data_IF_720737969274
#
_entry.id   IF_720737969274
#
_cell.length_a   1.000
_cell.length_b   1.000
_cell.length_c   1.000
_cell.angle_alpha   90.00
_cell.angle_beta   90.00
_cell.angle_gamma   90.00
#
_symmetry.space_group_name_H-M   'P 1'
#
loop_
_entity.id
_entity.type
_entity.pdbx_description
1 polymer ?
#
# COMPACT_ATOMS: atom_id res chain seq x y z
N UNK A 1 22.16 -99.39 13.10
CA UNK A 1 22.01 -98.68 11.78
C UNK A 1 22.09 -96.43 11.90
N UNK A 2 23.21 -96.55 11.72
CA UNK A 2 24.12 -94.98 11.85
C UNK A 2 23.81 -94.29 13.48
N UNK A 3 24.99 -93.84 13.66
CA UNK A 3 26.12 -92.78 13.59
C UNK A 3 25.61 -91.35 14.26
N UNK A 4 26.23 -91.11 15.09
CA UNK A 4 27.48 -90.24 15.16
C UNK A 4 27.37 -89.13 16.00
N UNK A 5 28.07 -88.94 16.92
CA UNK A 5 29.52 -88.23 17.63
C UNK A 5 29.10 -86.80 17.86
N UNK A 6 29.40 -86.59 18.96
CA UNK A 6 30.79 -85.72 19.92
C UNK A 6 30.88 -83.71 19.52
N UNK A 7 29.97 -83.73 20.31
CA UNK A 7 31.10 -81.98 20.71
C UNK A 7 32.38 -81.71 21.02
N UNK A 8 32.57 -80.21 20.90
CA UNK A 8 33.83 -80.18 21.15
C UNK A 8 33.78 -78.74 21.07
N UNK A 9 34.89 -77.68 21.25
CA UNK A 9 34.67 -76.55 22.92
C UNK A 9 34.97 -75.00 22.51
N UNK A 10 34.33 -74.86 23.23
CA UNK A 10 34.44 -72.89 23.55
C UNK A 10 36.29 -72.37 23.09
N UNK A 11 35.47 -71.80 22.23
CA UNK A 11 36.79 -70.42 22.10
C UNK A 11 36.21 -69.50 22.00
N UNK A 12 36.91 -68.58 22.99
CA UNK A 12 36.75 -67.13 23.21
C UNK A 12 37.15 -66.23 21.82
N UNK A 13 36.75 -65.42 20.85
CA UNK A 13 37.38 -64.41 20.09
C UNK A 13 37.26 -63.05 20.36
N UNK A 14 37.99 -62.07 21.17
CA UNK A 14 38.08 -60.30 21.23
C UNK A 14 37.99 -60.15 19.85
N UNK A 15 36.64 -59.29 19.57
CA UNK A 15 37.06 -58.27 18.26
C UNK A 15 37.43 -57.07 18.47
N UNK A 16 38.15 -56.60 18.17
CA UNK A 16 38.50 -54.95 18.55
C UNK A 16 37.77 -54.31 17.03
N UNK A 17 36.82 -53.78 17.73
CA UNK A 17 35.84 -52.80 16.66
C UNK A 17 36.73 -51.40 16.22
N UNK A 18 37.61 -50.66 15.43
CA UNK A 18 37.48 -49.54 15.63
C UNK A 18 36.54 -48.47 14.59
N UNK A 19 36.22 -47.89 16.09
CA UNK A 19 35.41 -46.71 15.30
C UNK A 19 36.17 -45.48 14.54
N UNK A 20 35.96 -45.37 13.22
CA UNK A 20 36.36 -44.35 12.24
C UNK A 20 35.37 -43.54 12.49
N UNK A 21 35.38 -42.23 13.60
CA UNK A 21 34.63 -41.13 13.39
C UNK A 21 35.11 -40.27 12.48
N UNK A 22 34.55 -40.55 10.97
CA UNK A 22 34.90 -39.56 10.03
C UNK A 22 33.91 -38.35 10.36
N UNK A 23 34.85 -37.17 11.12
CA UNK A 23 34.37 -35.94 10.95
C UNK A 23 34.02 -35.56 9.14
N UNK A 24 32.84 -35.41 9.10
CA UNK A 24 32.20 -34.66 7.69
C UNK A 24 32.58 -33.11 8.20
N UNK A 25 33.73 -32.68 7.49
CA UNK A 25 33.93 -31.42 7.22
C UNK A 25 33.06 -31.11 6.10
N UNK A 26 31.82 -30.13 6.93
CA UNK A 26 31.37 -29.27 5.78
C UNK A 26 32.11 -28.36 5.21
N UNK A 27 32.16 -28.25 3.60
CA UNK A 27 33.04 -27.03 3.33
C UNK A 27 32.29 -26.14 3.43
N UNK A 28 32.33 -24.70 3.50
CA UNK A 28 32.17 -23.09 3.23
C UNK A 28 31.79 -23.47 1.67
N UNK A 29 30.97 -23.31 1.00
CA UNK A 29 30.31 -23.09 -0.71
C UNK A 29 29.92 -21.45 -0.73
N UNK A 30 30.16 -20.97 -2.33
CA UNK A 30 30.06 -19.85 -2.05
C UNK A 30 28.81 -19.91 -3.27
N UNK A 31 27.56 -19.53 -3.05
CA UNK A 31 25.88 -19.54 -3.79
C UNK A 31 26.09 -18.34 -4.30
N UNK A 32 25.86 -18.04 -5.48
CA UNK A 32 26.15 -16.60 -6.31
C UNK A 32 24.27 -16.22 -6.22
N UNK A 33 23.41 -15.04 -6.13
CA UNK A 33 22.37 -14.56 -6.48
C UNK A 33 21.39 -14.99 -7.67
N UNK A 34 22.30 -14.75 -8.69
CA UNK A 34 22.05 -14.37 -10.28
C UNK A 34 21.83 -16.07 -10.54
N UNK A 35 22.02 -17.00 -10.04
CA UNK A 35 21.93 -18.54 -9.65
C UNK A 35 20.79 -19.02 -9.11
N UNK A 36 19.78 -17.98 -8.48
CA UNK A 36 18.48 -18.30 -7.77
C UNK A 36 17.51 -18.26 -8.38
N UNK A 37 16.37 -18.63 -8.59
CA UNK A 37 15.53 -18.32 -9.30
C UNK A 37 14.90 -16.95 -8.60
N UNK A 38 15.40 -16.10 -9.36
CA UNK A 38 14.77 -14.38 -9.46
C UNK A 38 13.52 -14.11 -9.82
N UNK A 39 12.90 -15.11 -10.61
CA UNK A 39 11.43 -14.61 -11.01
C UNK A 39 10.25 -14.62 -9.58
N UNK A 40 10.92 -15.32 -8.63
CA UNK A 40 10.39 -14.84 -7.36
C UNK A 40 10.16 -13.37 -6.48
N UNK A 41 11.29 -12.63 -7.41
CA UNK A 41 10.97 -11.07 -7.13
C UNK A 41 9.83 -10.82 -7.19
N UNK A 42 9.16 -9.79 -6.24
CA UNK A 42 8.16 -8.65 -6.89
C UNK A 42 8.51 -7.36 -7.03
N UNK A 43 8.29 -6.45 -7.90
CA UNK A 43 8.77 -5.13 -8.04
C UNK A 43 7.88 -4.63 -8.59
N UNK A 44 7.65 -2.99 -8.50
CA UNK A 44 7.14 -1.46 -8.79
C UNK A 44 6.67 -1.23 -10.32
N UNK A 45 7.93 -2.11 -11.16
CA UNK A 45 7.80 -1.89 -12.14
C UNK A 45 8.71 -2.57 -13.65
N UNK A 46 7.83 -3.30 -14.20
CA UNK A 46 8.98 -4.28 -15.20
C UNK A 46 8.95 -5.64 -14.86
N UNK A 47 9.70 -6.66 -15.59
CA UNK A 47 10.21 -8.24 -15.30
C UNK A 47 11.56 -7.95 -14.43
N UNK A 48 12.19 -8.52 -13.23
CA UNK A 48 13.69 -8.57 -12.52
C UNK A 48 14.23 -9.85 -13.72
N UNK A 49 15.51 -9.20 -13.57
CA UNK A 49 16.58 -9.99 -14.76
C UNK A 49 17.47 -10.58 -14.24
N UNK A 50 17.91 -11.47 -14.76
CA UNK A 50 19.72 -12.21 -13.96
C UNK A 50 20.78 -11.62 -15.16
N UNK A 51 21.67 -11.13 -14.51
CA UNK A 51 22.65 -10.31 -15.50
C UNK A 51 22.53 -9.39 -16.23
N UNK A 52 21.43 -8.23 -16.43
CA UNK A 52 20.58 -7.80 -17.33
C UNK A 52 19.92 -6.56 -16.25
N UNK A 53 20.01 -5.49 -16.92
CA UNK A 53 18.90 -4.33 -15.90
C UNK A 53 17.36 -4.54 -16.59
N UNK A 54 16.45 -4.30 -16.25
CA UNK A 54 15.18 -4.37 -16.31
C UNK A 54 14.81 -4.13 -17.62
N UNK A 55 15.34 -3.72 -18.23
CA UNK A 55 15.01 -2.77 -19.63
C UNK A 55 16.08 -3.93 -20.43
N UNK A 56 16.76 -4.94 -20.16
CA UNK A 56 17.34 -5.72 -21.09
C UNK A 56 18.89 -5.55 -21.41
N UNK A 57 19.72 -4.57 -20.74
CA UNK A 57 20.32 -3.86 -21.17
C UNK A 57 21.77 -4.84 -20.04
N UNK A 58 23.19 -4.51 -20.07
CA UNK A 58 24.05 -4.71 -19.18
C UNK A 58 24.00 -3.91 -18.28
N UNK A 59 24.17 -4.45 -17.19
CA UNK A 59 24.31 -3.87 -15.45
C UNK A 59 25.63 -2.69 -15.57
N UNK A 60 25.15 -1.65 -15.23
CA UNK A 60 26.20 -0.81 -15.45
C UNK A 60 26.32 0.22 -13.56
N UNK A 61 27.36 0.73 -13.10
CA UNK A 61 26.89 1.49 -12.41
C UNK A 61 27.78 2.21 -11.99
N UNK A 62 27.65 3.67 -12.24
CA UNK A 62 28.66 4.64 -12.06
C UNK A 62 29.93 4.32 -13.27
N UNK A 63 29.53 4.30 -14.15
CA UNK A 63 29.95 3.64 -15.43
C UNK A 63 30.71 2.72 -15.58
N UNK A 64 30.59 1.72 -14.30
CA UNK A 64 31.40 0.55 -14.13
C UNK A 64 30.44 -0.54 -15.00
N UNK A 65 30.99 -2.11 -15.52
CA UNK A 65 29.97 -2.80 -15.93
C UNK A 65 30.40 -3.76 -15.16
N UNK A 66 29.26 -4.63 -14.82
CA UNK A 66 29.21 -6.00 -14.26
C UNK A 66 28.75 -7.10 -14.69
N UNK A 67 29.66 -8.05 -14.80
CA UNK A 67 28.87 -9.26 -15.16
C UNK A 67 27.90 -10.04 -14.81
N UNK A 68 27.58 -9.96 -13.47
CA UNK A 68 26.90 -10.97 -12.79
C UNK A 68 26.13 -10.07 -11.69
N UNK A 69 24.98 -10.17 -11.52
CA UNK A 69 23.97 -9.99 -10.67
C UNK A 69 22.59 -9.71 -10.96
N UNK A 70 21.72 -8.94 -10.00
CA UNK A 70 20.17 -9.14 -10.26
C UNK A 70 19.68 -7.48 -10.69
N UNK A 71 19.46 -7.10 -11.44
CA UNK A 71 18.70 -5.97 -12.24
C UNK A 71 17.34 -5.97 -11.69
N UNK A 72 16.86 -4.96 -10.87
CA UNK A 72 15.71 -5.13 -10.85
C UNK A 72 14.52 -2.98 -10.71
N UNK A 73 13.89 -3.19 -9.97
CA UNK A 73 13.83 -1.63 -9.90
C UNK A 73 13.10 -1.55 -8.57
N UNK A 74 13.12 -0.42 -7.87
CA UNK A 74 12.38 0.08 -6.69
C UNK A 74 10.89 -0.15 -6.27
N UNK A 75 10.77 -0.81 -4.90
CA UNK A 75 9.54 -1.06 -4.24
C UNK A 75 9.16 -2.87 -4.96
N UNK A 76 10.55 -3.27 -4.59
CA UNK A 76 11.09 -4.63 -4.87
C UNK A 76 11.47 -5.14 -3.95
N UNK A 77 11.36 -6.74 -4.01
CA UNK A 77 11.25 -7.88 -2.97
C UNK A 77 11.52 -8.93 -3.39
N UNK A 78 12.53 -9.22 -3.13
CA UNK A 78 13.28 -10.79 -3.22
C UNK A 78 13.50 -11.44 -1.85
N UNK A 79 12.62 -12.86 -1.96
CA UNK A 79 12.82 -13.59 -0.42
C UNK A 79 13.52 -14.60 -0.35
N UNK A 80 14.81 -15.09 0.53
CA UNK A 80 15.60 -16.13 -0.10
C UNK A 80 14.95 -17.34 1.54
N UNK A 81 14.85 -18.13 1.35
CA UNK A 81 14.75 -19.14 2.60
C UNK A 81 16.58 -19.74 2.76
N UNK A 82 16.77 -19.45 3.73
CA UNK A 82 18.48 -19.94 4.26
C UNK A 82 18.46 -20.84 4.83
N UNK A 83 16.94 -21.13 6.07
CA UNK A 83 17.09 -22.40 6.93
C UNK A 83 18.16 -22.20 7.83
N UNK A 84 18.64 -20.98 8.26
CA UNK A 84 20.07 -21.22 9.05
C UNK A 84 21.52 -22.02 8.67
N UNK A 85 21.60 -22.12 6.95
CA UNK A 85 22.44 -22.98 6.35
C UNK A 85 23.61 -21.67 5.92
N UNK A 86 23.41 -20.26 5.52
CA UNK A 86 23.91 -18.92 5.63
C UNK A 86 24.94 -18.70 5.98
N UNK A 87 26.22 -17.74 6.24
CA UNK A 87 26.92 -17.34 7.71
C UNK A 87 26.86 -15.75 6.83
N UNK A 88 27.73 -15.37 5.70
CA UNK A 88 27.45 -14.26 5.00
C UNK A 88 26.77 -13.75 3.78
N UNK A 89 26.12 -13.03 3.62
CA UNK A 89 25.79 -12.25 2.50
C UNK A 89 26.83 -10.40 2.04
N UNK A 90 27.43 -10.87 1.07
CA UNK A 90 27.49 -9.62 0.55
C UNK A 90 27.57 -9.73 -1.17
N UNK A 91 27.38 -7.69 -1.81
CA UNK A 91 27.23 -7.69 -3.15
C UNK A 91 27.47 -6.14 -2.50
N UNK A 92 27.62 -5.08 -4.50
CA UNK A 92 27.48 -4.15 -4.25
C UNK A 92 26.18 -3.54 -4.86
N UNK A 93 25.65 -2.71 -4.09
CA UNK A 93 24.19 -2.00 -5.06
C UNK A 93 24.24 -0.53 -5.71
N UNK A 94 24.02 -0.08 -6.24
CA UNK A 94 23.34 1.26 -6.89
C UNK A 94 22.48 0.85 -7.73
N UNK A 95 22.22 2.33 -8.36
CA UNK A 95 21.48 2.75 -9.65
C UNK A 95 22.07 2.55 -10.47
N UNK A 96 21.09 1.52 -11.94
CA UNK A 96 21.61 1.47 -13.04
C UNK A 96 21.82 2.45 -14.07
N UNK A 97 22.84 2.77 -14.62
CA UNK A 97 23.33 4.26 -15.91
C UNK A 97 22.25 4.26 -16.73
N UNK A 98 21.55 2.77 -17.29
CA UNK A 98 20.44 2.99 -17.80
C UNK A 98 19.43 4.15 -18.00
N UNK A 99 19.21 4.66 -16.84
CA UNK A 99 17.98 5.54 -16.67
C UNK A 99 18.26 6.96 -16.47
N UNK A 100 20.26 6.91 -17.25
CA UNK A 100 20.46 8.44 -17.55
C UNK A 100 19.52 9.35 -17.85
N UNK A 101 19.58 10.74 -17.65
CA UNK A 101 18.63 12.01 -17.55
C UNK A 101 17.26 11.62 -17.01
N UNK A 102 17.48 10.59 -16.21
CA UNK A 102 16.47 10.83 -15.47
C UNK A 102 16.76 11.44 -14.32
N UNK A 103 15.56 11.29 -12.83
CA UNK A 103 16.33 11.56 -11.51
C UNK A 103 15.44 10.28 -10.60
N UNK A 104 16.39 9.00 -10.95
CA UNK A 104 15.97 8.23 -9.77
C UNK A 104 16.53 8.11 -8.59
N UNK A 105 15.88 7.50 -7.66
CA UNK A 105 16.36 7.57 -6.47
C UNK A 105 15.91 6.20 -5.27
N UNK A 106 16.57 5.40 -4.88
CA UNK A 106 15.93 3.83 -4.51
C UNK A 106 16.96 3.59 -2.81
N UNK A 107 16.63 2.93 -2.25
CA UNK A 107 17.07 2.68 -0.85
C UNK A 107 17.31 1.01 -0.89
N UNK A 108 18.19 0.40 -0.82
CA UNK A 108 18.46 -1.06 -0.61
C UNK A 108 18.66 -1.15 0.92
N UNK A 109 17.43 -2.40 1.11
CA UNK A 109 17.67 -2.78 2.81
C UNK A 109 17.72 -4.17 2.54
N UNK A 110 18.51 -4.86 4.11
CA UNK A 110 18.27 -5.98 3.86
C UNK A 110 17.38 -6.43 5.25
N UNK A 111 16.52 -7.52 5.33
CA UNK A 111 16.56 -7.75 6.80
C UNK A 111 16.17 -9.15 6.96
N UNK A 112 16.78 -9.87 7.98
CA UNK A 112 16.60 -10.99 8.25
C UNK A 112 15.44 -11.69 9.22
N UNK A 113 15.06 -12.17 9.19
CA UNK A 113 13.79 -13.06 9.94
C UNK A 113 12.74 -11.91 10.77
N UNK A 114 12.47 -10.86 9.83
CA UNK A 114 11.91 -9.47 10.47
C UNK A 114 12.82 -8.42 10.78
N UNK A 115 14.06 -8.46 11.02
CA UNK A 115 14.81 -7.32 11.65
C UNK A 115 16.01 -6.91 10.78
N UNK A 116 15.64 -5.63 10.59
CA UNK A 116 16.42 -4.36 9.32
C UNK A 116 18.06 -4.97 10.09
N UNK A 117 18.88 -5.65 8.99
CA UNK A 117 20.33 -6.11 9.20
C UNK A 117 21.40 -4.75 8.87
N UNK A 118 20.98 -4.20 7.41
CA UNK A 118 21.35 -3.20 6.63
C UNK A 118 20.46 -1.92 5.73
N UNK A 119 21.10 -1.16 5.71
CA UNK A 119 20.52 -0.14 4.65
C UNK A 119 21.65 0.36 3.64
N UNK A 120 21.21 1.02 2.62
CA UNK A 120 22.53 1.82 1.93
C UNK A 120 22.40 3.19 1.85
N UNK A 121 20.69 3.94 2.66
CA UNK A 121 20.72 5.37 2.70
C UNK A 121 20.47 5.17 1.19
N UNK A 122 19.76 6.63 0.69
CA UNK A 122 19.03 6.80 -0.26
C UNK A 122 19.95 6.58 -0.96
N UNK A 123 20.23 6.27 -2.54
CA UNK A 123 21.15 6.15 -3.66
C UNK A 123 20.75 6.70 -4.52
N UNK A 124 21.47 7.44 -5.75
CA UNK A 124 21.01 8.10 -6.53
C UNK A 124 22.48 7.84 -7.88
N UNK A 125 21.54 8.29 -9.21
CA UNK A 125 22.34 8.41 -10.22
C UNK A 125 23.23 9.01 -10.01
N UNK A 126 24.55 8.00 -10.53
CA UNK A 126 26.18 8.20 -10.59
C UNK A 126 26.63 8.12 -9.38
N UNK A 127 26.17 7.52 -7.99
CA UNK A 127 26.92 7.31 -7.16
C UNK A 127 27.59 5.69 -7.24
N UNK A 128 28.35 5.65 -6.39
CA UNK A 128 29.51 4.42 -6.57
C UNK A 128 28.66 3.34 -5.89
N UNK A 129 28.64 2.45 -6.46
CA UNK A 129 28.16 0.94 -5.84
C UNK A 129 28.77 0.94 -4.86
N UNK A 130 27.72 0.81 -3.70
CA UNK A 130 27.84 0.60 -2.13
C UNK A 130 28.21 -1.10 -1.99
N UNK A 131 29.10 -1.21 -1.31
CA UNK A 131 29.47 -2.34 -0.64
C UNK A 131 28.19 -2.35 0.33
N UNK A 132 27.85 -3.69 0.20
CA UNK A 132 27.13 -4.22 1.51
C UNK A 132 27.63 -5.81 1.95
N UNK A 133 27.60 -5.98 3.36
CA UNK A 133 28.61 -7.44 3.62
C UNK A 133 27.55 -7.85 5.09
N UNK A 134 26.88 -8.91 5.41
CA UNK A 134 25.79 -8.89 6.47
C UNK A 134 26.24 -10.29 6.78
N UNK A 135 25.92 -10.61 7.99
CA UNK A 135 26.60 -12.11 8.72
C UNK A 135 25.18 -12.28 8.72
N UNK A 136 24.84 -13.60 8.63
CA UNK A 136 23.42 -14.82 8.47
C UNK A 136 23.82 -16.14 9.31
N UNK A 137 24.52 -15.54 10.32
CA UNK A 137 24.19 -16.84 11.65
C UNK A 137 23.51 -16.99 11.88
N UNK A 138 22.54 -18.09 11.87
CA UNK A 138 21.79 -18.47 12.57
C UNK A 138 19.80 -18.14 11.60
N UNK A 139 20.32 -17.24 10.68
CA UNK A 139 19.24 -16.52 9.97
C UNK A 139 18.34 -17.15 9.25
N UNK A 140 16.76 -17.88 9.13
CA UNK A 140 16.02 -18.63 8.89
C UNK A 140 15.89 -18.12 6.92
N UNK A 141 15.58 -16.56 7.13
CA UNK A 141 14.84 -16.01 6.11
C UNK A 141 15.61 -14.59 6.03
N UNK A 142 16.17 -13.89 4.37
CA UNK A 142 16.60 -13.14 4.26
C UNK A 142 15.28 -12.22 2.94
N UNK A 143 15.54 -11.06 2.91
CA UNK A 143 14.29 -10.29 2.30
C UNK A 143 15.86 -9.05 1.78
N UNK A 144 15.78 -8.74 0.94
CA UNK A 144 16.30 -8.00 -0.21
C UNK A 144 15.02 -7.11 -0.66
N UNK A 145 15.52 -5.97 -0.01
CA UNK A 145 14.30 -4.92 -0.03
C UNK A 145 15.04 -3.80 -0.98
N UNK A 146 13.80 -3.11 -2.16
CA UNK A 146 14.27 -1.89 -2.50
C UNK A 146 13.44 -0.74 -2.70
N UNK A 147 13.32 0.16 -1.66
CA UNK A 147 12.23 1.21 -1.47
C UNK A 147 12.36 2.19 -2.35
N UNK A 148 11.43 3.18 -2.94
CA UNK A 148 11.23 4.11 -2.99
C UNK A 148 12.37 5.26 -2.52
N UNK A 149 13.19 6.16 -3.06
CA UNK A 149 13.96 6.69 -2.65
C UNK A 149 13.68 8.72 -2.12
N UNK A 150 12.21 8.62 -2.54
CA UNK A 150 11.03 9.61 -2.12
C UNK A 150 10.96 10.50 -2.75
N UNK A 151 10.73 10.15 -4.17
CA UNK A 151 10.74 10.92 -5.39
C UNK A 151 9.60 9.96 -6.20
N UNK A 152 8.93 8.69 -6.08
CA UNK A 152 8.32 8.15 -6.81
C UNK A 152 9.40 7.53 -7.65
N UNK A 153 8.65 6.36 -7.98
CA UNK A 153 9.65 5.26 -8.41
C UNK A 153 10.07 5.12 -9.83
N UNK A 154 9.68 6.38 -10.35
CA UNK A 154 9.91 6.58 -11.88
C UNK A 154 11.53 6.41 -12.44
N UNK A 155 11.82 5.19 -13.31
CA UNK A 155 12.95 4.84 -13.58
C UNK A 155 13.80 4.64 -12.48
N UNK A 156 13.59 4.15 -11.07
CA UNK A 156 14.58 3.56 -10.23
C UNK A 156 14.63 2.22 -11.06
N UNK A 157 15.46 2.00 -11.61
CA UNK A 157 16.10 0.95 -11.89
C UNK A 157 17.75 0.92 -11.47
N UNK A 158 17.61 -0.65 -10.53
CA UNK A 158 18.63 -0.75 -9.77
C UNK A 158 19.33 -1.77 -9.85
N UNK A 159 20.22 -2.35 -9.21
CA UNK A 159 20.80 -3.48 -9.21
C UNK A 159 21.66 -3.85 -8.37
N UNK A 160 21.48 -4.96 -7.55
CA UNK A 160 22.78 -5.81 -7.10
C UNK A 160 23.87 -6.83 -7.64
N UNK A 161 24.94 -6.13 -7.62
CA UNK A 161 26.19 -6.66 -8.97
C UNK A 161 27.12 -7.63 -7.72
N UNK A 162 27.61 -8.76 -8.36
CA UNK A 162 28.63 -9.52 -7.56
C UNK A 162 27.91 -10.20 -5.99
N UNK A 163 26.55 -10.23 -6.35
CA UNK A 163 25.70 -10.52 -5.35
C UNK A 163 26.08 -12.25 -4.80
N UNK A 164 25.96 -12.61 -3.34
CA UNK A 164 26.92 -13.80 -3.28
C UNK A 164 26.69 -14.34 -1.53
N UNK A 165 26.20 -15.53 -1.40
CA UNK A 165 26.26 -15.98 0.12
C UNK A 165 27.62 -17.24 0.18
N UNK A 166 27.92 -17.14 1.39
CA UNK A 166 28.86 -18.07 1.86
C UNK A 166 27.89 -19.14 2.40
N UNK A 167 27.91 -20.08 2.48
CA UNK A 167 26.99 -21.19 2.92
C UNK A 167 27.56 -22.40 3.37
N UNK A 168 26.96 -23.15 4.44
CA UNK A 168 27.39 -24.30 4.79
C UNK A 168 26.52 -26.01 4.45
N UNK A 169 27.34 -26.81 3.38
CA UNK A 169 26.48 -27.97 3.41
C UNK A 169 25.35 -27.48 2.42
N UNK A 170 25.23 -26.59 1.62
CA UNK A 170 24.32 -25.95 0.43
C UNK A 170 24.99 -24.95 -0.78
N UNK A 171 24.90 -25.74 -2.03
CA UNK A 171 24.82 -25.29 -3.28
C UNK A 171 23.92 -24.06 -4.12
N UNK A 172 22.70 -24.44 -3.28
CA UNK A 172 21.77 -23.85 -3.76
C UNK A 172 21.15 -23.36 -2.51
N UNK A 173 20.31 -21.80 -2.90
CA UNK A 173 19.02 -21.43 -1.73
C UNK A 173 18.03 -21.25 -2.49
N UNK A 174 16.61 -21.72 -1.98
CA UNK A 174 15.58 -21.72 -2.40
C UNK A 174 15.21 -20.03 -2.42
N UNK A 175 14.25 -19.36 -3.22
CA UNK A 175 13.51 -18.32 -3.12
C UNK A 175 11.88 -18.28 -3.02
N UNK A 176 11.69 -17.47 -2.25
CA UNK A 176 9.87 -17.90 -2.43
C UNK A 176 9.59 -15.94 -2.72
N UNK A 177 8.43 -16.54 -2.94
CA UNK A 177 7.52 -14.99 -4.13
C UNK A 177 6.12 -15.36 -2.84
N UNK A 178 6.06 -14.15 -1.94
CA UNK A 178 4.96 -14.50 -0.74
C UNK A 178 3.66 -14.12 -1.66
N UNK A 179 3.84 -13.52 -2.78
CA UNK A 179 2.56 -13.95 -3.82
C UNK A 179 2.40 -14.39 -4.37
N UNK A 180 0.89 -15.70 -3.90
CA UNK A 180 1.07 -16.59 -4.81
C UNK A 180 1.09 -16.42 -6.09
N UNK A 181 1.85 -17.17 -7.31
CA UNK A 181 1.49 -17.15 -8.41
C UNK A 181 0.37 -17.05 -9.41
N UNK A 182 -0.33 -18.34 -8.34
CA UNK A 182 -1.63 -18.89 -8.82
C UNK A 182 -2.30 -17.58 -8.52
N UNK A 183 -2.74 -17.17 -9.97
CA UNK A 183 -4.19 -16.56 -9.73
C UNK A 183 -5.57 -17.45 -8.96
N UNK A 184 -5.92 -17.46 -7.84
CA UNK A 184 -6.69 -17.76 -6.98
C UNK A 184 -8.46 -17.32 -7.13
N UNK A 185 -8.53 -17.30 -8.11
CA UNK A 185 -9.79 -16.46 -8.16
C UNK A 185 -11.01 -17.51 -7.75
N UNK A 186 -11.26 -17.10 -6.85
CA UNK A 186 -13.07 -17.77 -5.85
C UNK A 186 -13.63 -17.35 -6.30
N UNK A 187 -14.02 -16.11 -7.21
CA UNK A 187 -15.36 -15.55 -7.84
C UNK A 187 -15.19 -16.17 -9.04
N UNK A 188 -16.68 -16.66 -9.32
CA UNK A 188 -17.19 -17.01 -10.85
C UNK A 188 -16.79 -15.90 -11.55
N UNK A 189 -16.51 -15.93 -12.87
CA UNK A 189 -16.27 -15.10 -13.79
C UNK A 189 -17.82 -14.65 -13.89
N UNK A 190 -18.11 -13.28 -14.00
CA UNK A 190 -19.13 -12.69 -14.32
C UNK A 190 -19.72 -13.40 -15.91
N UNK A 191 -20.88 -13.09 -16.06
CA UNK A 191 -21.85 -13.62 -16.93
C UNK A 191 -21.66 -12.32 -18.28
N UNK A 192 -21.36 -12.91 -19.25
CA UNK A 192 -21.35 -12.13 -20.82
C UNK A 192 -22.65 -10.83 -20.91
N UNK A 193 -23.83 -11.31 -20.32
CA UNK A 193 -24.81 -10.43 -20.86
C UNK A 193 -24.52 -9.52 -19.32
N UNK A 194 -25.01 -8.19 -19.24
CA UNK A 194 -24.84 -6.66 -18.16
C UNK A 194 -25.54 -7.31 -17.42
N UNK A 195 -25.14 -7.16 -15.84
CA UNK A 195 -25.93 -7.41 -14.66
C UNK A 195 -25.35 -5.86 -13.83
N UNK A 196 -26.87 -5.34 -13.60
CA UNK A 196 -26.14 -3.98 -13.28
C UNK A 196 -26.04 -4.29 -11.41
N UNK A 197 -24.86 -4.09 -11.06
CA UNK A 197 -24.32 -3.72 -9.56
C UNK A 197 -23.97 -2.84 -8.58
N UNK A 198 -23.79 -3.04 -7.20
CA UNK A 198 -23.51 -1.87 -6.25
C UNK A 198 -24.83 -1.62 -5.87
N UNK A 199 -24.75 -0.35 -5.01
CA UNK A 199 -25.83 0.25 -4.34
C UNK A 199 -27.59 0.68 -5.05
N UNK A 200 -28.64 0.43 -4.37
CA UNK A 200 -29.52 0.64 -5.01
C UNK A 200 -30.24 2.08 -4.21
N UNK A 201 -29.37 2.64 -3.53
CA UNK A 201 -30.02 4.03 -3.03
C UNK A 201 -28.61 4.89 -2.81
N UNK A 202 -28.89 5.75 -3.39
CA UNK A 202 -27.86 6.70 -2.64
C UNK A 202 -27.76 8.08 -2.06
N UNK A 203 -27.37 8.62 -1.20
CA UNK A 203 -27.75 10.05 -0.12
C UNK A 203 -26.80 10.65 -0.76
N UNK A 204 -27.84 12.18 -1.07
CA UNK A 204 -26.88 13.25 -1.24
C UNK A 204 -27.34 14.54 -0.64
N UNK A 205 -26.43 15.20 -0.40
CA UNK A 205 -27.17 16.89 0.41
C UNK A 205 -27.80 17.59 -0.61
N UNK A 206 -28.76 18.87 -0.54
CA UNK A 206 -29.28 19.99 -1.45
C UNK A 206 -28.23 20.67 -1.46
N UNK A 207 -27.67 20.86 -3.16
CA UNK A 207 -26.59 21.71 -3.28
C UNK A 207 -25.51 20.85 -3.69
N UNK A 208 -25.22 19.66 -2.89
CA UNK A 208 -23.85 19.46 -2.85
C UNK A 208 -23.44 18.56 -4.07
N UNK A 209 -22.62 18.78 -4.74
CA UNK A 209 -21.89 17.62 -5.83
C UNK A 209 -22.66 16.63 -5.88
N UNK A 210 -22.87 15.80 -7.01
CA UNK A 210 -23.92 14.80 -7.10
C UNK A 210 -21.93 13.90 -7.72
N UNK A 211 -22.27 12.30 -7.63
CA UNK A 211 -21.22 11.74 -8.48
C UNK A 211 -21.58 10.27 -8.24
N UNK A 212 -22.31 9.87 -9.02
CA UNK A 212 -22.37 8.28 -8.85
C UNK A 212 -22.35 7.28 -9.71
N UNK A 213 -21.88 6.50 -9.82
CA UNK A 213 -21.78 5.22 -11.02
C UNK A 213 -22.40 4.24 -10.97
N UNK A 214 -22.89 3.97 -12.16
CA UNK A 214 -23.87 3.31 -12.69
C UNK A 214 -23.36 1.80 -13.07
N UNK A 215 -23.01 0.76 -12.01
CA UNK A 215 -21.91 -0.25 -11.95
C UNK A 215 -22.86 -1.21 -12.84
N UNK A 216 -22.15 -2.17 -13.94
CA UNK A 216 -22.51 -2.78 -14.53
C UNK A 216 -21.44 -3.90 -14.50
N UNK A 217 -21.51 -5.32 -14.43
CA UNK A 217 -21.09 -6.30 -14.96
C UNK A 217 -21.35 -6.98 -16.24
N UNK A 218 -20.33 -7.56 -17.39
CA UNK A 218 -20.69 -7.83 -18.52
C UNK A 218 -19.71 -7.79 -19.75
N UNK A 219 -19.78 -7.83 -20.54
CA UNK A 219 -18.67 -7.65 -22.10
C UNK A 219 -18.85 -6.05 -22.38
N UNK A 220 -18.16 -5.64 -22.68
CA UNK A 220 -17.94 -4.33 -23.23
C UNK A 220 -17.51 -4.49 -24.80
N UNK A 221 -17.93 -3.25 -25.12
CA UNK A 221 -18.58 -2.13 -24.85
C UNK A 221 -20.05 -2.08 -24.52
N UNK A 222 -20.00 -1.19 -23.88
CA UNK A 222 -21.82 -1.06 -22.67
C UNK A 222 -21.74 0.22 -22.88
N UNK A 223 -23.36 0.14 -23.01
CA UNK A 223 -23.85 1.67 -22.61
C UNK A 223 -24.96 1.74 -21.84
N UNK A 224 -24.77 3.23 -21.51
CA UNK A 224 -26.04 3.34 -19.49
C UNK A 224 -26.69 4.19 -20.43
N UNK A 225 -27.59 4.17 -19.56
CA UNK A 225 -29.12 5.41 -19.69
C UNK A 225 -29.94 4.94 -18.14
N UNK A 226 -30.71 6.32 -18.28
CA UNK A 226 -31.42 6.61 -16.64
C UNK A 226 -32.70 6.93 -17.10
N UNK A 227 -33.51 6.25 -16.69
CA UNK A 227 -35.14 6.73 -17.16
C UNK A 227 -35.49 7.41 -15.58
N UNK A 228 -36.25 8.75 -15.77
CA UNK A 228 -36.87 9.81 -14.55
C UNK A 228 -35.64 10.18 -14.32
N UNK A 229 -34.32 10.16 -14.68
CA UNK A 229 -33.24 11.09 -14.03
C UNK A 229 -33.51 12.58 -13.68
N UNK A 230 -33.36 12.51 -12.48
CA UNK A 230 -33.85 14.24 -12.08
C UNK A 230 -33.11 15.03 -12.79
N UNK A 231 -34.15 16.48 -12.97
CA UNK A 231 -33.51 17.57 -12.89
C UNK A 231 -32.55 17.98 -13.03
N UNK A 232 -31.12 18.22 -13.08
CA UNK A 232 -29.95 18.68 -12.52
C UNK A 232 -28.91 17.75 -12.46
N UNK A 233 -29.51 16.69 -13.03
CA UNK A 233 -28.15 15.35 -12.79
C UNK A 233 -28.12 15.46 -14.63
N UNK A 234 -26.95 14.62 -15.16
CA UNK A 234 -26.54 14.20 -16.15
C UNK A 234 -25.95 12.80 -16.56
N UNK A 235 -26.02 12.04 -17.02
CA UNK A 235 -25.39 10.74 -17.23
C UNK A 235 -24.43 10.50 -18.56
N UNK A 236 -23.41 10.03 -18.27
CA UNK A 236 -22.15 9.97 -19.58
C UNK A 236 -22.94 8.51 -19.93
N UNK A 237 -23.23 7.87 -21.33
CA UNK A 237 -23.92 6.91 -21.54
C UNK A 237 -22.96 5.75 -21.84
N UNK A 238 -21.11 5.85 -21.96
CA UNK A 238 -19.90 5.33 -21.98
C UNK A 238 -19.78 4.75 -20.50
N UNK A 239 -19.53 5.75 -19.80
CA UNK A 239 -19.07 5.29 -18.32
C UNK A 239 -20.15 4.96 -17.36
N UNK A 240 -21.60 5.17 -17.41
CA UNK A 240 -21.74 5.07 -16.90
C UNK A 240 -21.94 6.05 -15.66
N UNK A 241 -21.02 7.29 -15.59
CA UNK A 241 -21.24 7.87 -14.39
C UNK A 241 -22.48 8.88 -14.63
N UNK A 242 -22.85 9.08 -13.25
CA UNK A 242 -23.98 10.53 -13.04
C UNK A 242 -23.44 11.37 -12.34
N UNK A 243 -23.58 12.96 -12.94
CA UNK A 243 -23.09 14.16 -12.00
C UNK A 243 -24.04 14.99 -12.08
N UNK A 244 -24.00 16.05 -11.02
CA UNK A 244 -24.57 17.33 -11.12
C UNK A 244 -25.21 17.80 -10.21
N UNK A 245 -26.14 18.42 -9.50
CA UNK A 245 -26.31 18.68 -8.39
C UNK A 245 -27.83 18.62 -8.30
N UNK A 246 -28.74 18.57 -6.74
CA UNK A 246 -30.16 18.60 -6.85
C UNK A 246 -30.13 19.69 -6.00
N UNK A 247 -31.27 20.46 -5.80
CA UNK A 247 -31.52 21.86 -5.10
C UNK A 247 -32.55 21.34 -4.13
N UNK A 248 -33.44 20.53 -4.49
CA UNK A 248 -34.43 20.31 -3.74
C UNK A 248 -34.75 18.87 -2.93
N UNK A 249 -35.04 18.57 -1.51
CA UNK A 249 -34.61 17.86 -0.68
C UNK A 249 -35.91 16.74 -1.23
N UNK A 250 -35.74 15.31 -1.21
CA UNK A 250 -37.05 14.62 -1.60
C UNK A 250 -35.99 13.06 -2.26
N UNK A 251 -37.06 11.90 -2.00
CA UNK A 251 -36.46 10.68 -2.80
C UNK A 251 -36.95 10.80 -4.42
N UNK A 252 -35.63 10.31 -4.93
CA UNK A 252 -36.00 10.32 -6.86
C UNK A 252 -36.13 9.01 -6.57
N UNK A 253 -37.25 8.54 -7.26
CA UNK A 253 -37.05 7.03 -8.32
C UNK A 253 -36.76 7.05 -9.23
N UNK A 254 -35.60 6.13 -10.15
CA UNK A 254 -35.25 6.02 -11.05
C UNK A 254 -34.89 4.90 -11.72
N UNK A 255 -34.45 4.64 -12.78
CA UNK A 255 -34.29 3.17 -13.23
C UNK A 255 -33.09 3.12 -13.77
N UNK A 256 -31.81 2.29 -13.51
CA UNK A 256 -30.89 2.63 -14.27
C UNK A 256 -30.61 1.79 -14.95
N UNK A 257 -30.29 1.65 -16.65
CA UNK A 257 -30.28 0.45 -17.59
C UNK A 257 -28.91 0.51 -18.33
N UNK A 258 -28.42 -0.83 -18.67
CA UNK A 258 -26.85 -0.87 -18.89
C UNK A 258 -27.39 -2.49 -20.12
N UNK A 259 -26.95 -1.78 -21.55
CA UNK A 259 -26.83 -2.52 -22.40
C UNK A 259 -25.47 -3.24 -23.08
N UNK A 260 -25.04 -4.21 -23.62
CA UNK A 260 -24.19 -4.70 -24.70
C UNK A 260 -24.75 -5.59 -25.33
N UNK A 261 -24.05 -6.15 -26.38
CA UNK A 261 -24.41 -7.27 -27.16
C UNK A 261 -24.75 -8.54 -27.15
N UNK A 262 -24.83 -8.67 -25.70
CA UNK A 262 -25.24 -9.78 -25.28
C UNK A 262 -26.80 -9.66 -24.43
N UNK A 263 -27.41 -8.83 -24.36
CA UNK A 263 -28.52 -8.48 -23.81
C UNK A 263 -28.61 -7.26 -23.03
N UNK A 264 -29.58 -6.77 -22.34
CA UNK A 264 -29.38 -5.78 -21.54
C UNK A 264 -29.84 -5.71 -19.82
N UNK A 265 -29.95 -5.28 -18.69
CA UNK A 265 -30.33 -5.27 -17.55
C UNK A 265 -30.62 -3.74 -17.22
N UNK A 266 -31.74 -4.14 -16.38
CA UNK A 266 -32.48 -2.52 -15.73
C UNK A 266 -32.45 -2.68 -14.18
N UNK A 267 -32.45 -1.72 -13.41
CA UNK A 267 -32.44 -1.80 -11.98
C UNK A 267 -32.92 -0.59 -11.76
N UNK A 268 -34.21 -0.48 -10.74
CA UNK A 268 -34.39 0.57 -9.55
C UNK A 268 -33.75 1.28 -9.11
N UNK A 269 -33.43 2.17 -8.81
CA UNK A 269 -32.41 3.33 -7.84
C UNK A 269 -33.31 4.04 -7.05
N UNK A 270 -32.87 4.56 -6.07
CA UNK A 270 -33.20 5.75 -5.35
C UNK A 270 -32.39 6.54 -4.74
N UNK A 271 -32.07 7.92 -5.39
CA UNK A 271 -31.50 9.06 -5.11
C UNK A 271 -32.11 9.45 -3.53
N UNK A 272 -31.74 9.57 -2.46
CA UNK A 272 -32.13 10.43 -1.60
C UNK A 272 -31.55 12.11 -1.08
N UNK A 273 -31.79 12.60 -1.40
CA UNK A 273 -31.50 14.27 -1.11
C UNK A 273 -31.92 14.97 0.14
N UNK A 274 -31.02 14.66 1.39
CA UNK A 274 -31.70 15.40 2.15
C UNK A 274 -30.10 14.64 3.28
N UNK A 275 -30.57 15.33 4.46
CA UNK A 275 -29.38 15.66 5.44
C UNK A 275 -28.72 14.04 5.85
N UNK A 276 -28.88 12.79 4.95
CA UNK A 276 -28.32 11.47 5.89
C UNK A 276 -27.36 11.01 4.35
N UNK A 277 -25.76 11.06 4.45
CA UNK A 277 -25.25 9.99 3.20
C UNK A 277 -25.01 9.09 3.59
N UNK A 278 -24.21 8.22 2.74
CA UNK A 278 -24.04 6.88 3.22
C UNK A 278 -24.60 5.90 3.57
N UNK A 279 -25.28 5.81 2.73
CA UNK A 279 -27.48 4.78 2.98
C UNK A 279 -26.54 3.55 2.54
N UNK A 280 -25.56 2.96 1.80
CA UNK A 280 -24.83 1.88 2.07
C UNK A 280 -23.72 2.28 2.97
N UNK A 281 -23.22 1.04 3.04
CA UNK A 281 -21.56 0.79 3.82
C UNK A 281 -20.59 1.46 2.12
N UNK A 282 -19.78 2.31 2.66
CA UNK A 282 -18.71 2.60 2.03
C UNK A 282 -18.01 1.53 1.16
N UNK A 283 -17.83 1.31 -0.07
CA UNK A 283 -16.77 0.08 -0.55
C UNK A 283 -15.81 0.85 -1.01
N UNK A 284 -14.40 0.43 -0.82
CA UNK A 284 -13.34 0.89 -1.08
C UNK A 284 -12.12 0.28 -0.78
N UNK A 285 -10.78 1.47 -1.07
CA UNK A 285 -9.75 0.49 -0.76
C UNK A 285 -8.71 1.86 0.63
N UNK A 286 -8.13 1.48 0.83
CA UNK A 286 -6.71 2.19 2.29
C UNK A 286 -5.65 2.02 1.94
N UNK A 287 -5.02 2.51 1.74
CA UNK A 287 -3.22 3.62 1.72
C UNK A 287 -2.53 2.58 3.13
N UNK A 288 -3.16 2.19 4.03
CA UNK A 288 -2.58 2.21 5.49
C UNK A 288 -1.84 1.15 5.37
N UNK A 289 -2.36 -0.32 4.50
CA UNK A 289 -2.48 -1.36 5.25
C UNK A 289 -1.27 -2.24 3.70
N UNK A 290 -1.41 -1.54 2.92
CA UNK A 290 -0.59 -1.59 1.78
C UNK A 290 0.83 -0.73 1.53
N UNK A 291 0.62 0.74 1.69
CA UNK A 291 2.04 1.31 2.07
C UNK A 291 2.10 1.84 3.26
N UNK A 292 1.61 1.96 4.27
CA UNK A 292 2.10 2.92 5.67
C UNK A 292 2.34 4.22 5.10
N UNK A 293 3.68 4.39 5.95
CA UNK A 293 4.17 5.75 5.77
C UNK A 293 4.65 6.05 4.26
N UNK A 294 4.66 5.06 3.02
CA UNK A 294 5.31 5.03 2.06
C UNK A 294 4.23 5.81 1.36
N UNK A 295 3.29 6.24 1.70
CA UNK A 295 2.34 6.39 0.78
C UNK A 295 2.74 8.11 -0.18
N UNK A 296 1.85 8.08 -1.67
CA UNK A 296 2.35 9.21 -2.59
C UNK A 296 1.45 9.40 -3.50
N UNK A 297 1.21 10.26 -4.10
CA UNK A 297 0.42 10.73 -5.35
C UNK A 297 0.37 9.24 -6.65
N UNK A 298 1.46 9.15 -6.70
CA UNK A 298 1.95 7.92 -7.79
C UNK A 298 1.07 6.73 -7.05
N UNK A 299 1.66 6.60 -6.04
CA UNK A 299 0.93 5.33 -5.42
C UNK A 299 -0.59 5.15 -5.54
N UNK A 300 -1.32 6.20 -4.81
CA UNK A 300 -2.80 6.38 -5.23
C UNK A 300 -3.42 6.01 -6.52
N UNK A 301 -2.79 6.95 -7.56
CA UNK A 301 -2.91 7.38 -8.79
C UNK A 301 -3.04 5.31 -9.09
N UNK A 302 -1.95 4.29 -9.13
CA UNK A 302 -2.03 3.00 -8.80
C UNK A 302 -2.77 2.80 -8.44
N UNK A 303 -3.13 2.59 -7.31
CA UNK A 303 -4.44 2.28 -6.90
C UNK A 303 -5.59 2.37 -7.26
N UNK A 304 -6.14 3.17 -7.89
CA UNK A 304 -7.22 3.81 -8.42
C UNK A 304 -7.12 3.54 -10.06
N UNK A 305 -6.49 3.12 -10.97
CA UNK A 305 -6.08 2.53 -11.84
C UNK A 305 -6.03 1.28 -12.07
N UNK A 306 -5.67 0.28 -10.76
CA UNK A 306 -6.02 -1.33 -10.80
C UNK A 306 -7.64 -1.36 -10.11
N UNK A 307 -8.08 -0.52 -9.66
CA UNK A 307 -9.40 -0.79 -9.23
C UNK A 307 -10.29 -0.33 -10.45
N UNK A 308 -10.07 0.12 -11.44
CA UNK A 308 -10.27 0.02 -12.03
C UNK A 308 -10.55 -1.16 -13.54
N UNK A 309 -9.12 -1.04 -13.84
CA UNK A 309 -8.30 -2.28 -14.57
C UNK A 309 -8.62 -3.86 -14.08
N UNK A 310 -8.82 -3.93 -12.96
CA UNK A 310 -9.48 -5.60 -11.90
C UNK A 310 -10.78 -5.61 -12.39
N UNK A 311 -11.84 -4.76 -12.62
CA UNK A 311 -13.12 -4.54 -12.57
C UNK A 311 -13.33 -4.50 -11.71
N UNK A 312 -13.04 -4.19 -10.50
CA UNK A 312 -13.72 -4.01 -9.01
C UNK A 312 -14.72 -2.94 -8.80
N UNK A 313 -14.46 -2.32 -10.17
CA UNK A 313 -15.17 -0.34 -9.87
C UNK A 313 -16.52 -1.15 -10.84
N UNK A 314 -16.56 -2.46 -11.14
CA UNK A 314 -17.85 -2.77 -11.82
C UNK A 314 -18.80 -3.74 -10.98
N UNK A 315 -18.13 -3.98 -9.33
CA UNK A 315 -18.37 -4.45 -8.29
C UNK A 315 -19.10 -3.30 -7.64
N UNK A 316 -19.36 -1.84 -7.81
CA UNK A 316 -19.84 -0.86 -6.66
C UNK A 316 -18.52 -0.65 -5.63
N UNK A 317 -17.19 -1.07 -6.37
CA UNK A 317 -16.14 -0.58 -5.24
C UNK A 317 -15.84 0.96 -5.65
N UNK A 318 -15.57 2.15 -4.85
CA UNK A 318 -15.88 3.33 -5.56
C UNK A 318 -15.01 4.51 -4.77
N UNK A 319 -14.11 3.88 -3.74
CA UNK A 319 -13.58 4.69 -2.68
C UNK A 319 -12.11 3.88 -3.01
N UNK A 320 -11.07 5.32 -3.22
CA UNK A 320 -9.23 5.23 -2.72
C UNK A 320 -9.17 6.45 -1.84
N UNK A 321 -8.96 5.73 -0.40
CA UNK A 321 -8.72 6.43 0.68
C UNK A 321 -6.96 6.86 0.77
N UNK A 322 -6.78 7.58 1.41
CA UNK A 322 -5.22 8.08 1.57
C UNK A 322 -5.66 8.13 3.21
N UNK A 323 -4.67 7.73 3.69
CA UNK A 323 -4.47 7.27 5.17
C UNK A 323 -3.73 8.23 5.87
N UNK A 324 -2.89 7.68 6.82
CA UNK A 324 -1.38 9.13 7.47
C UNK A 324 -0.39 9.00 6.39
N UNK A 325 0.23 9.89 6.72
CA UNK A 325 1.54 10.19 5.84
C UNK A 325 1.37 10.98 4.72
N UNK A 326 0.41 12.08 4.55
CA UNK A 326 0.13 13.05 3.19
C UNK A 326 0.95 14.04 3.68
N UNK A 327 0.41 14.73 4.93
CA UNK A 327 0.92 15.34 6.10
C UNK A 327 2.31 15.53 6.28
N UNK A 328 2.99 16.78 6.69
CA UNK A 328 4.52 16.85 7.15
C UNK A 328 4.82 15.69 8.24
N UNK A 329 5.45 15.06 8.98
CA UNK A 329 6.29 14.42 9.94
C UNK A 329 6.60 15.31 10.61
N UNK A 330 6.49 15.27 12.19
CA UNK A 330 7.38 15.63 13.60
C UNK A 330 8.66 15.58 13.39
N UNK A 331 8.72 13.84 13.28
CA UNK A 331 10.09 13.44 13.49
C UNK A 331 10.73 12.69 12.68
N UNK A 332 10.20 12.39 11.47
CA UNK A 332 10.99 11.48 10.16
C UNK A 332 12.29 12.10 10.03
N UNK A 333 13.31 11.09 9.60
CA UNK A 333 14.62 11.31 9.13
C UNK A 333 14.37 11.51 7.15
N UNK A 334 13.20 10.97 6.43
CA UNK A 334 12.71 11.33 5.63
C UNK A 334 12.62 12.90 4.83
N UNK A 335 13.40 13.73 4.16
CA UNK A 335 12.83 14.78 3.75
C UNK A 335 11.63 15.16 2.96
N UNK A 336 11.50 13.81 2.12
CA UNK A 336 9.87 13.62 1.54
C UNK A 336 8.90 13.68 2.51
N UNK A 337 8.97 13.69 4.08
CA UNK A 337 7.94 13.85 5.23
C UNK A 337 8.19 14.90 6.13
N UNK A 338 9.23 15.90 5.69
CA UNK A 338 9.68 17.63 6.12
C UNK A 338 9.05 18.55 5.56
N UNK A 339 8.75 19.28 6.82
CA UNK A 339 8.30 20.83 5.81
C UNK A 339 7.19 21.62 6.97
N UNK A 340 7.27 22.83 6.27
CA UNK A 340 6.12 23.30 7.52
C UNK A 340 4.88 22.25 7.71
N UNK A 341 4.33 22.42 9.10
CA UNK A 341 2.66 21.85 9.08
C UNK A 341 1.81 22.56 8.31
N UNK A 342 1.53 23.72 8.90
CA UNK A 342 0.54 24.80 7.99
C UNK A 342 1.05 26.20 7.87
N UNK A 343 0.14 26.51 6.63
CA UNK A 343 0.45 27.92 6.02
C UNK A 343 0.68 29.20 7.10
N UNK A 344 0.57 30.27 6.36
CA UNK A 344 0.59 31.67 7.12
C UNK A 344 -1.18 31.73 7.44
N UNK A 345 -2.05 31.36 6.82
CA UNK A 345 -3.22 31.04 7.05
C UNK A 345 -3.87 30.02 8.08
N UNK A 346 -3.09 29.24 8.20
CA UNK A 346 -3.47 27.76 9.63
C UNK A 346 -3.88 27.00 8.33
N UNK A 347 -3.87 26.60 7.38
CA UNK A 347 -4.19 25.58 6.33
C UNK A 347 -3.23 24.70 6.82
N UNK A 348 -3.17 23.21 6.56
CA UNK A 348 -2.52 22.11 6.97
C UNK A 348 -1.66 21.89 5.54
N UNK A 349 -0.65 21.76 5.34
CA UNK A 349 0.73 21.46 4.05
C UNK A 349 0.81 20.37 3.96
N UNK A 350 0.50 19.68 2.92
CA UNK A 350 0.84 18.33 2.13
C UNK A 350 2.21 18.09 2.55
N UNK A 351 2.94 16.94 2.27
CA UNK A 351 4.53 16.79 2.32
C UNK A 351 4.82 17.05 0.57
N UNK A 352 6.21 16.45 0.53
CA UNK A 352 6.59 16.73 -1.39
C UNK A 352 5.95 15.41 -1.80
N UNK A 353 5.10 14.43 -1.14
CA UNK A 353 4.89 13.52 -2.02
C UNK A 353 3.48 13.82 -2.29
N UNK A 354 2.93 15.26 -1.88
CA UNK A 354 1.96 15.50 -2.47
C UNK A 354 1.44 16.80 -2.99
N UNK A 355 2.20 17.46 -3.88
CA UNK A 355 2.25 18.30 -4.13
C UNK A 355 0.96 19.57 -4.78
N UNK A 356 -0.22 18.29 -5.41
CA UNK A 356 -1.56 18.58 -5.34
C UNK A 356 -2.21 18.04 -5.50
N UNK A 357 -2.90 18.54 -4.43
CA UNK A 357 -4.20 17.71 -3.66
C UNK A 357 -5.53 17.56 -4.32
N UNK A 358 -5.55 19.02 -5.28
CA UNK A 358 -7.03 18.80 -6.13
C UNK A 358 -6.84 18.01 -7.00
N UNK A 359 -5.51 18.37 -7.79
CA UNK A 359 -5.61 17.49 -9.21
C UNK A 359 -5.52 16.32 -8.72
N UNK A 360 -5.07 15.67 -7.87
CA UNK A 360 -4.96 13.68 -7.58
C UNK A 360 -6.67 13.77 -7.25
N UNK A 361 -7.36 14.80 -6.54
CA UNK A 361 -8.81 14.25 -6.52
C UNK A 361 -9.81 14.41 -8.17
N UNK A 362 -8.90 15.32 -8.83
CA UNK A 362 -10.09 15.37 -9.67
C UNK A 362 -9.37 14.42 -10.79
N UNK A 363 -8.01 13.91 -10.50
CA UNK A 363 -7.84 12.62 -11.49
C UNK A 363 -8.59 11.28 -10.98
N UNK A 364 -8.94 11.53 -9.87
CA UNK A 364 -9.65 9.78 -9.02
C UNK A 364 -11.15 10.29 -9.72
N UNK A 365 -11.89 11.25 -9.36
CA UNK A 365 -12.94 11.43 -10.23
C UNK A 365 -13.27 11.31 -11.50
N UNK A 366 -12.27 11.49 -12.09
CA UNK A 366 -12.18 11.37 -13.68
C UNK A 366 -12.48 9.88 -13.66
N UNK A 367 -12.06 8.97 -12.66
CA UNK A 367 -12.04 7.34 -13.26
C UNK A 367 -13.37 6.91 -12.63
N UNK A 368 -14.33 7.93 -12.17
CA UNK A 368 -15.56 7.65 -11.84
C UNK A 368 -15.57 7.33 -10.02
N UNK A 369 -14.18 7.03 -9.39
CA UNK A 369 -13.86 6.90 -8.04
C UNK A 369 -14.17 8.44 -6.98
N UNK A 370 -14.55 7.85 -5.52
CA UNK A 370 -14.16 9.00 -5.12
C UNK A 370 -12.92 9.14 -4.20
N UNK A 371 -12.49 9.60 -3.40
CA UNK A 371 -11.03 10.26 -3.27
C UNK A 371 -11.85 10.14 -1.51
N UNK A 372 -10.39 9.66 -0.30
CA UNK A 372 -10.57 9.54 0.92
C UNK A 372 -9.61 10.43 1.52
N UNK A 373 -8.97 11.03 2.48
CA UNK A 373 -8.08 11.26 3.35
C UNK A 373 -8.35 11.77 4.46
N UNK A 374 -7.47 11.46 5.61
CA UNK A 374 -7.05 10.89 6.97
C UNK A 374 -7.05 12.39 7.62
N UNK A 375 -7.59 12.62 9.01
CA UNK A 375 -6.57 13.19 10.00
C UNK A 375 -6.94 12.78 11.79
N UNK A 376 -6.42 13.30 12.43
CA UNK A 376 -6.62 13.31 13.97
C UNK A 376 -7.44 14.55 14.66
N UNK A 377 -7.50 14.63 15.96
CA UNK A 377 -8.31 15.72 16.93
C UNK A 377 -7.30 16.15 17.24
N UNK A 378 -6.76 15.38 17.51
CA UNK A 378 -5.18 16.02 18.38
C UNK A 378 -4.03 16.75 17.37
N UNK A 379 -3.33 17.39 18.05
CA UNK A 379 -1.71 17.89 17.69
C UNK A 379 -1.23 17.17 16.70
N UNK A 380 -1.28 15.65 16.65
CA UNK A 380 -0.11 14.88 15.92
C UNK A 380 -1.54 13.73 15.63
N UNK A 381 -1.42 13.19 14.51
CA UNK A 381 -1.93 12.21 13.32
C UNK A 381 -1.07 10.84 14.32
N UNK A 382 -1.52 9.72 14.32
CA UNK A 382 -0.50 8.22 15.23
C UNK A 382 0.45 7.93 14.60
N UNK A 383 0.20 8.48 13.69
CA UNK A 383 2.38 8.57 13.01
C UNK A 383 2.82 9.59 13.13
N UNK A 384 2.60 10.46 13.94
CA UNK A 384 3.52 11.70 13.91
C UNK A 384 3.35 12.82 13.59
N UNK A 385 2.47 12.74 12.27
CA UNK A 385 2.38 13.86 11.19
C UNK A 385 0.95 14.75 11.94
N UNK A 386 1.35 16.21 11.30
CA UNK A 386 0.38 17.22 11.64
C UNK A 386 -1.14 17.06 11.52
N UNK A 387 -1.97 16.69 12.70
CA UNK A 387 -3.41 16.50 13.05
C UNK A 387 -4.15 17.93 12.70
N UNK A 388 -5.64 18.07 12.85
CA UNK A 388 -6.51 19.14 12.95
C UNK A 388 -6.42 19.87 14.30
N UNK A 389 -5.78 19.64 15.71
CA UNK A 389 -6.23 20.59 16.51
C UNK A 389 -6.05 21.76 16.41
N UNK A 390 -7.34 22.64 16.79
CA UNK A 390 -6.66 24.26 16.76
C UNK A 390 -7.15 24.44 15.42
N UNK A 391 -7.85 23.80 14.20
CA UNK A 391 -7.35 24.54 12.79
C UNK A 391 -8.57 23.39 12.25
N UNK A 392 -9.49 23.16 13.01
CA UNK A 392 -10.50 21.95 12.26
C UNK A 392 -11.23 22.53 11.33
N UNK A 393 -11.89 23.95 11.38
CA UNK A 393 -12.54 24.88 10.44
C UNK A 393 -11.97 24.86 9.40
N UNK A 394 -10.19 25.27 9.03
CA UNK A 394 -9.44 25.43 8.16
C UNK A 394 -9.26 24.58 7.28
N UNK A 395 -8.77 23.21 8.32
CA UNK A 395 -8.71 21.86 7.70
C UNK A 395 -10.25 21.49 6.59
N UNK A 396 -11.20 21.23 7.59
CA UNK A 396 -12.51 20.69 6.93
C UNK A 396 -12.40 22.00 5.36
N UNK A 397 -12.57 23.49 5.21
CA UNK A 397 -12.51 23.87 4.18
C UNK A 397 -11.60 23.36 2.76
N UNK A 398 -10.10 23.33 3.63
CA UNK A 398 -8.97 22.65 2.52
C UNK A 398 -9.66 21.41 2.01
N UNK A 399 -10.21 20.71 3.02
CA UNK A 399 -10.67 18.97 2.21
C UNK A 399 -11.80 18.98 1.24
N UNK A 400 -12.67 20.05 1.57
CA UNK A 400 -13.70 20.45 0.76
C UNK A 400 -12.99 21.28 -0.71
N UNK A 401 -12.52 22.30 -0.93
CA UNK A 401 -11.73 22.77 -1.52
C UNK A 401 -10.73 22.27 -2.34
N UNK A 402 -10.15 20.81 -1.91
CA UNK A 402 -9.63 20.14 -2.82
C UNK A 402 -10.46 18.77 -3.50
N UNK A 403 -11.76 18.97 -3.10
CA UNK A 403 -12.32 17.84 -3.76
C UNK A 403 -12.48 16.51 -3.33
N UNK A 404 -11.81 15.93 -1.73
CA UNK A 404 -12.12 15.05 -1.23
C UNK A 404 -13.65 14.35 -1.24
N UNK A 405 -13.76 13.21 -0.62
CA UNK A 405 -15.40 13.13 -0.28
C UNK A 405 -15.61 12.03 0.95
N UNK A 406 -14.14 11.94 1.37
CA UNK A 406 -14.47 11.06 2.90
C UNK A 406 -13.27 11.56 4.05
N UNK A 407 -13.54 11.55 5.27
CA UNK A 407 -12.02 11.53 6.14
C UNK A 407 -12.76 10.85 7.22
N UNK A 408 -11.19 10.03 7.17
CA UNK A 408 -10.91 9.33 8.38
C UNK A 408 -10.43 9.91 9.55
N UNK A 409 -11.20 10.28 10.46
CA UNK A 409 -10.80 10.46 11.78
C UNK A 409 -10.74 10.13 12.62
N UNK A 410 -9.50 9.99 13.35
CA UNK A 410 -9.06 9.37 14.46
C UNK A 410 -8.73 9.47 15.68
N UNK A 411 -7.76 8.95 16.69
CA UNK A 411 -8.04 9.81 17.86
C UNK A 411 -6.89 10.36 18.70
N UNK A 412 -5.98 9.54 18.26
CA UNK A 412 -4.26 9.83 18.16
C UNK A 412 -4.22 11.47 18.28
N UNK A 413 -3.55 11.35 19.81
CA UNK A 413 -2.71 12.59 20.69
C UNK A 413 -3.86 13.55 21.30
N UNK A 414 -5.39 13.18 20.96
CA UNK A 414 -6.44 14.14 21.41
C UNK A 414 -6.29 14.08 22.78
N UNK A 415 -6.13 12.92 23.37
CA UNK A 415 -6.38 12.63 24.81
C UNK A 415 -5.14 13.49 25.64
N UNK A 416 -3.92 13.64 24.98
CA UNK A 416 -3.29 14.76 25.97
C UNK A 416 -3.92 16.26 26.13
N UNK A 417 -4.54 16.37 25.00
CA UNK A 417 -5.17 17.77 24.72
C UNK A 417 -6.56 17.73 25.92
N UNK A 418 -7.03 16.89 26.52
CA UNK A 418 -7.99 16.85 27.04
C UNK A 418 -7.25 17.33 29.15
N UNK A 419 -6.03 16.77 28.90
CA UNK A 419 -5.14 17.30 29.86
C UNK A 419 -4.35 18.47 29.84
N UNK A 420 -4.63 19.36 29.28
CA UNK A 420 -3.39 20.42 28.86
C UNK A 420 -2.24 19.95 28.08
N UNK A 421 -2.02 20.60 27.15
CA UNK A 421 -0.89 20.60 26.20
C UNK A 421 0.29 21.27 27.91
N UNK A 422 1.38 20.14 27.61
CA UNK A 422 2.56 20.75 28.24
C UNK A 422 3.37 21.77 28.09
N UNK A 423 3.49 22.73 28.94
CA UNK A 423 4.29 24.18 28.28
C UNK A 423 3.10 24.87 27.13
N UNK A 424 2.18 24.35 27.15
CA UNK A 424 1.21 24.86 25.80
C UNK A 424 1.56 24.56 24.28
N UNK A 425 2.39 23.46 24.46
CA UNK A 425 3.96 23.29 23.41
C UNK A 425 2.73 21.73 23.01
N UNK A 426 2.15 21.81 21.55
CA UNK A 426 2.06 20.85 20.73
C UNK A 426 3.04 19.76 20.56
N UNK A 427 4.33 20.83 20.31
CA UNK A 427 5.17 19.23 19.90
C UNK A 427 6.12 18.30 21.32
N UNK A 428 5.40 18.40 22.23
CA UNK A 428 5.55 17.53 23.62
C UNK A 428 4.63 16.62 24.29
N UNK A 429 3.74 16.45 23.57
CA UNK A 429 2.89 15.08 23.81
C UNK A 429 3.02 14.17 22.42
N UNK A 430 2.59 12.99 23.17
CA UNK A 430 2.57 11.67 22.36
C UNK A 430 1.85 12.02 21.47
N UNK A 431 2.15 11.03 20.17
CA UNK A 431 1.41 10.79 19.18
C UNK A 431 0.19 9.40 19.55
N UNK A 432 0.94 8.77 20.01
CA UNK A 432 0.11 7.81 20.36
C UNK A 432 -0.71 7.70 21.93
N UNK A 433 -1.28 8.66 22.19
CA UNK A 433 -2.25 8.93 23.73
C UNK A 433 -3.56 8.25 23.15
N UNK A 434 -4.02 7.70 24.05
CA UNK A 434 -5.47 7.19 23.61
C UNK A 434 -6.11 7.52 25.12
N UNK A 435 -6.12 8.09 26.11
CA UNK A 435 -6.30 8.89 26.87
C UNK A 435 -7.76 9.23 27.39
N UNK A 436 -8.64 9.29 28.25
CA UNK A 436 -10.00 10.08 27.81
C UNK A 436 -10.90 9.88 26.70
N UNK A 437 -10.64 8.64 26.11
CA UNK A 437 -11.59 8.34 25.10
C UNK A 437 -12.50 7.31 25.81
N UNK A 438 -11.95 6.68 27.01
CA UNK A 438 -12.89 6.01 27.90
C UNK A 438 -14.12 6.34 28.60
N UNK A 439 -14.35 7.82 28.36
CA UNK A 439 -15.20 8.55 28.71
C UNK A 439 -15.97 9.12 27.58
N UNK A 440 -17.47 9.08 27.50
CA UNK A 440 -18.32 9.12 26.19
C UNK A 440 -18.22 10.65 25.57
N UNK A 441 -18.75 11.68 27.13
CA UNK A 441 -18.53 12.72 27.30
C UNK A 441 -17.71 13.69 26.39
N UNK A 442 -16.32 13.33 26.56
CA UNK A 442 -14.93 13.72 25.99
C UNK A 442 -14.29 13.58 25.08
N UNK A 443 -14.97 11.55 24.38
CA UNK A 443 -14.90 10.99 23.02
C UNK A 443 -15.77 11.51 22.23
N UNK A 444 -17.00 11.67 22.04
CA UNK A 444 -17.66 12.06 21.06
C UNK A 444 -17.13 13.81 21.03
N UNK A 445 -16.48 14.80 21.97
CA UNK A 445 -16.73 16.21 21.72
C UNK A 445 -15.73 16.41 20.58
N UNK A 446 -14.72 15.88 19.87
CA UNK A 446 -13.67 16.32 18.83
C UNK A 446 -14.36 16.12 17.73
N UNK A 447 -15.31 14.51 17.35
CA UNK A 447 -15.67 14.32 16.12
C UNK A 447 -17.06 14.77 15.82
N UNK A 448 -18.00 15.54 16.61
CA UNK A 448 -19.46 16.08 16.64
C UNK A 448 -18.25 17.32 15.93
N UNK A 449 -17.67 18.30 16.73
CA UNK A 449 -17.09 19.66 16.12
C UNK A 449 -16.63 19.03 14.74
N UNK A 450 -15.90 18.29 14.10
CA UNK A 450 -15.04 17.93 13.13
C UNK A 450 -16.80 17.51 12.41
N UNK A 451 -17.18 16.95 12.75
CA UNK A 451 -18.43 16.88 11.99
C UNK A 451 -19.58 17.98 11.66
N UNK A 452 -20.04 18.67 12.73
CA UNK A 452 -20.67 19.89 12.34
C UNK A 452 -19.81 20.75 11.29
N UNK A 453 -18.54 21.16 11.17
CA UNK A 453 -17.84 21.71 10.08
C UNK A 453 -17.85 21.26 8.96
N UNK A 454 -17.40 20.27 8.96
CA UNK A 454 -17.50 19.35 7.26
C UNK A 454 -19.30 19.63 7.28
N UNK A 455 -20.12 19.45 7.80
CA UNK A 455 -21.49 19.53 7.31
C UNK A 455 -21.98 21.38 6.76
N UNK A 456 -20.82 21.91 7.17
CA UNK A 456 -21.52 23.14 6.60
C UNK A 456 -20.56 23.49 5.12
N UNK A 457 -19.64 22.60 4.82
CA UNK A 457 -18.93 22.72 3.40
C UNK A 457 -19.84 22.43 2.23
N UNK A 458 -19.64 22.97 1.10
CA UNK A 458 -20.81 22.97 0.09
C UNK A 458 -20.31 21.52 -0.60
N UNK A 459 -19.93 20.18 -0.15
CA UNK A 459 -19.59 19.14 -1.18
C UNK A 459 -19.79 18.16 0.50
N UNK A 460 -20.48 17.05 -0.31
CA UNK A 460 -20.46 15.72 0.65
C UNK A 460 -18.99 15.28 1.44
N UNK A 461 -18.79 14.79 2.92
CA UNK A 461 -17.89 14.37 2.93
C UNK A 461 -18.37 12.98 4.25
N UNK A 462 -18.27 12.05 3.63
CA UNK A 462 -18.63 10.98 4.75
C UNK A 462 -17.57 11.05 5.92
N UNK A 463 -18.01 11.25 7.09
CA UNK A 463 -16.98 11.24 8.09
C UNK A 463 -17.38 10.05 8.49
N UNK A 464 -16.18 9.00 8.65
CA UNK A 464 -15.45 7.94 9.40
C UNK A 464 -14.82 8.42 10.59
N UNK A 465 -15.32 7.61 11.98
CA UNK A 465 -14.60 8.12 12.84
C UNK A 465 -14.13 6.89 13.84
N UNK A 466 -12.83 6.81 13.64
CA UNK A 466 -11.29 6.26 13.99
C UNK A 466 -10.91 6.31 15.30
N UNK A 467 -12.02 5.58 16.14
CA UNK A 467 -11.37 6.02 17.87
C UNK A 467 -11.22 4.42 18.17
N UNK A 468 -10.92 2.94 17.93
CA UNK A 468 -11.18 1.75 17.97
C UNK A 468 -11.93 1.15 19.20
N UNK A 469 -13.62 2.07 18.45
CA UNK A 469 -14.50 1.02 20.01
C UNK A 469 -14.65 1.60 21.24
N UNK A 470 -13.46 2.58 21.70
CA UNK A 470 -13.81 3.44 23.11
C UNK A 470 -15.28 3.88 23.36
N UNK A 471 -15.89 3.99 23.89
CA UNK A 471 -17.10 4.68 24.33
C UNK A 471 -18.20 4.80 23.81
N UNK A 472 -18.68 3.80 22.54
CA UNK A 472 -19.24 3.74 22.09
C UNK A 472 -19.67 4.90 21.21
N UNK A 473 -19.03 5.71 20.60
CA UNK A 473 -19.05 7.05 20.38
C UNK A 473 -20.05 7.25 19.19
#
# INVERSE_FOLDING_TARGET
>A
MEKGKRMKPFILGIIVLLALLGVQTTSAQTVWLDQLDLSAATQGYGTPRSNKTVDGRPLTIAGKTFERGFGSHSESLLTIILDGKATLFTALVGIDDEVKGQQPAAEFIINGDGKQLWRSGVMRLGDEAKPCSVKLDGVKKLELVVTDGGNGNYYDHVDWVDAKFETTGVTTLKTYNPVSSEIYILTPKPAASPKITGAKVFGVRPGSPFQFMATATGDRPMTFSAVNLPKGLKMDPKTGIITGKLAKAGAYNLVLKAKNAKGSAERKFRIVCGDRIALTPPMGWNSWNCFAQEVSTDKVKRAANAMVSSGLINHGWTYINIDDFWENNRDSKDQSLRGKFRDEAGNIVPNSRFTDMKGLADYVHGLGLKIGLYSSPGPWTCGGCAGSYGYEKQDAESYAKWGFDYLKYDWCSYGNVLEGLPENDPSKVSSLSYKGGNVLETAVKPFKGMGDLLRQQPRDIVFSVCQYGMSDV
#
